data_IF_629964103968
#
_entry.id   IF_629964103968
#
_cell.length_a   1.000
_cell.length_b   1.000
_cell.length_c   1.000
_cell.angle_alpha   90.00
_cell.angle_beta   90.00
_cell.angle_gamma   90.00
#
_symmetry.space_group_name_H-M   'P 1'
#
loop_
_entity.id
_entity.type
_entity.pdbx_description
1 polymer ?
#
# COMPACT_ATOMS: atom_id res chain seq x y z
N UNK A 1 -13.21 9.27 -18.44
CA UNK A 1 -12.38 8.65 -17.07
C UNK A 1 -11.22 9.30 -17.78
N UNK A 2 -10.51 9.98 -16.81
CA UNK A 2 -9.22 10.79 -17.27
C UNK A 2 -8.86 11.22 -16.30
N UNK A 3 -9.48 11.99 -15.02
CA UNK A 3 -8.94 12.53 -14.23
C UNK A 3 -9.23 11.47 -12.43
N UNK A 4 -9.41 10.50 -12.43
CA UNK A 4 -9.85 9.52 -11.86
C UNK A 4 -8.54 8.91 -11.44
N UNK A 5 -7.50 8.70 -12.20
CA UNK A 5 -6.03 8.12 -12.22
C UNK A 5 -5.15 9.24 -11.55
N UNK A 6 -5.48 10.47 -10.92
CA UNK A 6 -5.07 11.57 -9.72
C UNK A 6 -5.63 11.36 -8.71
N UNK A 7 -6.20 10.19 -8.28
CA UNK A 7 -7.08 9.47 -6.96
C UNK A 7 -5.58 8.89 -5.88
N UNK A 8 -5.79 9.37 -5.26
CA UNK A 8 -4.84 8.80 -3.79
C UNK A 8 -5.17 7.19 -4.10
N UNK A 9 -6.21 6.48 -4.57
CA UNK A 9 -6.48 4.87 -4.77
C UNK A 9 -5.90 4.37 -5.37
N UNK A 10 -5.59 5.34 -6.61
CA UNK A 10 -4.33 4.51 -7.67
C UNK A 10 -2.72 4.86 -7.40
N UNK A 11 -2.54 5.62 -6.59
CA UNK A 11 -1.32 6.55 -5.84
C UNK A 11 -0.80 4.96 -4.68
N UNK A 12 -2.11 4.75 -4.36
CA UNK A 12 -1.57 3.72 -3.04
C UNK A 12 -1.20 2.22 -4.00
N UNK A 13 -1.43 2.03 -4.90
CA UNK A 13 -1.29 0.55 -5.94
C UNK A 13 0.15 1.18 -6.42
N UNK A 14 0.27 2.48 -6.97
CA UNK A 14 1.92 2.48 -7.76
C UNK A 14 2.84 2.34 -6.15
N UNK A 15 2.55 3.26 -5.27
CA UNK A 15 3.18 3.82 -3.53
C UNK A 15 3.80 2.19 -3.41
N UNK A 16 2.72 1.48 -3.48
CA UNK A 16 2.82 -0.04 -2.65
C UNK A 16 3.74 -1.10 -3.72
N UNK A 17 4.05 -0.93 -5.05
CA UNK A 17 4.27 -1.39 -5.92
C UNK A 17 6.05 -1.12 -5.53
N UNK A 18 6.05 0.66 -5.91
CA UNK A 18 7.45 1.08 -5.74
C UNK A 18 8.11 1.13 -4.55
N UNK A 19 7.55 0.69 -3.45
CA UNK A 19 8.73 0.79 -2.06
C UNK A 19 8.93 -0.83 -1.99
N UNK A 20 7.95 -1.37 -2.75
CA UNK A 20 8.83 -3.14 -2.21
C UNK A 20 9.70 -3.63 -2.99
N UNK A 21 10.96 -4.98 -2.67
CA UNK A 21 11.64 -5.27 -3.38
C UNK A 21 10.93 -6.49 -4.27
N UNK A 22 11.36 -6.36 -5.55
CA UNK A 22 11.00 -7.09 -6.50
C UNK A 22 10.46 -8.72 -6.57
N UNK A 23 10.95 -9.28 -5.37
CA UNK A 23 10.38 -10.45 -4.80
C UNK A 23 9.32 -11.05 -3.80
N UNK A 24 9.08 -9.91 -3.34
CA UNK A 24 8.08 -9.85 -2.49
C UNK A 24 7.05 -9.00 -2.60
N UNK A 25 7.05 -8.29 -3.59
CA UNK A 25 5.97 -7.24 -3.96
C UNK A 25 4.53 -7.94 -3.94
N UNK A 26 4.41 -9.13 -4.05
CA UNK A 26 2.92 -9.62 -3.95
C UNK A 26 2.91 -10.12 -2.87
N UNK A 27 3.61 -10.27 -1.61
CA UNK A 27 3.19 -10.31 0.07
C UNK A 27 2.70 -9.11 0.72
N UNK A 28 3.65 -7.77 0.25
CA UNK A 28 3.61 -6.75 0.53
C UNK A 28 2.10 -6.10 0.42
N UNK A 29 1.61 -6.30 -1.11
CA UNK A 29 0.51 -5.65 -1.23
C UNK A 29 -0.84 -6.60 -1.09
N UNK A 30 -0.30 -7.99 -0.81
CA UNK A 30 -1.68 -9.01 -0.03
C UNK A 30 -1.58 -7.94 1.53
N UNK A 31 -0.69 -7.81 2.21
CA UNK A 31 -0.91 -7.23 3.50
C UNK A 31 -1.80 -6.06 3.28
N UNK A 32 -1.31 -5.05 2.74
CA UNK A 32 -1.92 -3.64 2.49
C UNK A 32 -3.49 -4.30 1.91
N UNK A 33 -3.87 -4.92 1.03
CA UNK A 33 -5.22 -5.30 0.44
C UNK A 33 -6.01 -5.50 1.71
N UNK A 34 -5.59 -6.47 2.56
CA UNK A 34 -6.19 -7.13 3.83
C UNK A 34 -6.82 -5.93 4.86
N UNK A 35 -5.52 -4.85 5.07
CA UNK A 35 -6.27 -3.76 5.93
C UNK A 35 -7.27 -2.97 4.91
N UNK A 36 -7.35 -2.85 4.04
CA UNK A 36 -8.06 -2.30 3.24
C UNK A 36 -9.63 -3.12 3.04
N UNK A 37 -9.65 -4.25 3.43
CA UNK A 37 -10.76 -5.26 3.70
C UNK A 37 -11.29 -4.90 4.86
N UNK A 38 -10.44 -4.74 5.96
CA UNK A 38 -10.83 -4.81 7.62
C UNK A 38 -11.18 -3.41 7.48
N UNK A 39 -10.75 -2.10 7.29
CA UNK A 39 -11.22 -1.12 6.93
C UNK A 39 -12.97 -0.86 6.55
N UNK A 40 -12.97 -1.59 5.14
CA UNK A 40 -14.41 -1.78 4.57
C UNK A 40 -15.21 -2.50 5.72
N UNK A 41 -14.79 -3.58 6.36
CA UNK A 41 -15.97 -4.07 7.23
C UNK A 41 -16.08 -3.83 8.64
N UNK A 42 -15.12 -2.65 9.15
CA UNK A 42 -14.91 -1.53 10.18
C UNK A 42 -16.69 -0.32 10.05
N UNK A 43 -16.10 0.30 9.01
CA UNK A 43 -16.81 1.04 8.00
C UNK A 43 -18.26 0.77 8.21
N UNK A 44 -19.09 -0.17 7.62
CA UNK A 44 -20.01 -1.18 7.41
C UNK A 44 -21.01 -1.39 8.59
N UNK A 45 -19.95 -1.46 9.85
CA UNK A 45 -20.77 -1.76 10.73
C UNK A 45 -20.66 0.12 11.59
N UNK A 46 -19.86 1.07 11.66
CA UNK A 46 -19.90 2.12 12.06
C UNK A 46 -21.25 3.04 11.46
N UNK A 47 -21.30 3.31 10.30
CA UNK A 47 -22.20 3.82 9.23
C UNK A 47 -23.44 3.87 9.53
N UNK A 48 -24.08 2.68 10.00
CA UNK A 48 -25.39 2.26 10.72
C UNK A 48 -25.74 3.03 11.76
N UNK A 49 -24.49 2.60 12.97
CA UNK A 49 -24.96 3.27 14.44
C UNK A 49 -24.72 4.38 14.52
N UNK A 50 -24.11 5.46 13.33
CA UNK A 50 -24.14 6.80 13.27
C UNK A 50 -25.17 7.68 12.80
N UNK A 51 -25.76 6.64 11.81
CA UNK A 51 -27.42 7.39 11.23
C UNK A 51 -28.10 7.28 12.26
N UNK A 52 -28.17 5.95 12.99
CA UNK A 52 -29.28 6.15 14.24
C UNK A 52 -28.76 6.89 15.20
N UNK A 53 -27.56 7.22 15.54
CA UNK A 53 -27.47 7.87 16.81
C UNK A 53 -28.12 10.04 16.06
N UNK A 54 -28.35 9.75 15.06
CA UNK A 54 -28.44 10.93 14.58
C UNK A 54 -30.30 11.21 14.47
N UNK A 55 -30.89 10.52 15.09
CA UNK A 55 -32.14 10.54 15.61
C UNK A 55 -33.08 10.36 13.85
N UNK A 56 -34.23 10.99 13.99
CA UNK A 56 -35.21 11.08 12.76
C UNK A 56 -35.00 12.10 11.65
N UNK A 57 -33.87 13.61 12.03
CA UNK A 57 -33.74 14.20 11.47
C UNK A 57 -32.89 13.83 9.88
N UNK A 58 -33.57 14.03 8.96
CA UNK A 58 -33.02 13.87 7.77
C UNK A 58 -31.36 14.10 7.35
N UNK A 59 -31.41 15.25 7.64
CA UNK A 59 -30.45 15.95 7.49
C UNK A 59 -28.95 15.77 8.45
N UNK A 60 -29.14 15.42 9.44
CA UNK A 60 -28.20 15.03 10.40
C UNK A 60 -27.96 13.42 9.94
N UNK A 61 -28.61 12.92 10.08
CA UNK A 61 -28.43 11.09 9.30
C UNK A 61 -27.49 11.22 8.39
N UNK A 62 -26.98 12.53 7.93
CA UNK A 62 -26.00 12.42 6.35
C UNK A 62 -24.74 12.91 7.07
N UNK A 63 -24.65 13.97 7.68
CA UNK A 63 -24.06 15.17 8.15
C UNK A 63 -22.70 14.17 9.51
N UNK A 64 -24.12 13.46 10.08
CA UNK A 64 -22.82 12.65 11.32
C UNK A 64 -21.57 11.58 10.14
N UNK A 65 -21.59 10.93 9.15
CA UNK A 65 -21.49 10.04 9.05
C UNK A 65 -20.43 11.18 7.92
N UNK A 66 -20.46 12.11 7.58
CA UNK A 66 -19.71 12.95 6.02
C UNK A 66 -18.31 13.65 7.49
N UNK A 67 -18.91 13.87 8.70
CA UNK A 67 -17.66 14.41 9.84
C UNK A 67 -16.88 14.03 9.97
N UNK A 68 -17.32 12.30 10.38
CA UNK A 68 -16.15 11.11 10.97
C UNK A 68 -15.65 11.10 9.30
N UNK A 69 -16.14 10.69 8.04
CA UNK A 69 -15.65 10.44 7.02
C UNK A 69 -14.51 11.37 6.99
N UNK A 70 -14.82 12.72 6.79
CA UNK A 70 -13.97 13.96 6.10
C UNK A 70 -12.98 13.95 7.49
N UNK A 71 -12.86 13.53 8.87
CA UNK A 71 -11.85 13.50 9.74
C UNK A 71 -10.92 12.46 9.29
N UNK A 72 -11.23 11.12 8.93
CA UNK A 72 -10.88 10.37 8.82
C UNK A 72 -9.83 10.30 7.46
N UNK A 73 -10.30 11.49 6.51
CA UNK A 73 -9.37 11.21 5.73
C UNK A 73 -8.35 12.45 5.92
N UNK A 74 -8.96 13.34 6.57
CA UNK A 74 -7.80 14.24 7.09
C UNK A 74 -6.59 13.66 7.82
N UNK A 75 -6.89 12.54 8.77
CA UNK A 75 -5.91 12.06 9.92
C UNK A 75 -5.20 11.28 8.34
N UNK A 76 -5.86 10.45 7.41
CA UNK A 76 -4.99 9.42 6.33
C UNK A 76 -4.22 10.72 5.62
N UNK A 77 -4.59 11.78 4.78
CA UNK A 77 -3.58 12.65 4.36
C UNK A 77 -2.11 12.96 5.50
N UNK A 78 -2.59 13.20 6.65
CA UNK A 78 -1.63 13.49 7.58
C UNK A 78 -0.30 12.54 7.94
N UNK A 79 -1.19 11.09 8.20
CA UNK A 79 -0.19 9.62 7.98
C UNK A 79 0.70 9.32 6.84
N UNK A 80 -0.13 10.07 5.45
CA UNK A 80 0.59 9.71 4.41
C UNK A 80 1.74 10.37 3.94
N UNK A 81 1.51 12.02 4.72
CA UNK A 81 2.39 13.60 4.47
C UNK A 81 3.67 12.53 5.38
N UNK A 82 3.33 12.09 6.68
CA UNK A 82 4.29 12.14 7.88
C UNK A 82 4.99 10.74 7.34
N UNK A 83 4.27 9.56 7.27
CA UNK A 83 4.62 8.34 7.28
C UNK A 83 5.21 7.48 5.84
N UNK A 84 4.99 8.57 4.64
CA UNK A 84 5.88 8.10 3.62
C UNK A 84 7.33 8.45 3.22
N UNK A 85 7.78 7.67 3.04
CA UNK A 85 9.37 7.71 2.56
C UNK A 85 9.39 8.38 1.30
N UNK A 86 10.41 9.37 1.15
CA UNK A 86 10.57 9.70 -0.15
C UNK A 86 10.85 9.01 -1.57
N UNK A 87 9.90 8.72 -2.29
CA UNK A 87 9.64 7.76 -3.04
C UNK A 87 10.42 8.24 -4.24
N UNK A 88 12.08 7.67 -4.45
CA UNK A 88 12.44 8.43 -5.64
C UNK A 88 12.87 7.31 -6.82
N UNK A 89 13.24 7.40 -8.14
CA UNK A 89 13.27 6.59 -9.30
C UNK A 89 13.97 5.70 -8.97
N UNK A 90 15.06 5.41 -7.78
CA UNK A 90 16.31 4.86 -7.81
C UNK A 90 15.69 3.41 -6.46
N UNK A 91 14.98 3.87 -5.94
CA UNK A 91 14.54 3.32 -4.70
C UNK A 91 13.99 2.15 -4.51
N UNK A 92 13.72 1.02 -5.79
CA UNK A 92 13.62 -0.32 -6.29
C UNK A 92 14.74 -0.87 -6.25
N UNK A 93 16.16 0.05 -6.77
CA UNK A 93 17.01 -0.94 -6.77
C UNK A 93 18.20 -1.20 -5.31
N UNK A 94 17.81 0.55 -4.43
CA UNK A 94 18.33 0.60 -3.66
C UNK A 94 17.12 -0.60 -1.98
N UNK A 95 16.38 -0.87 -2.49
CA UNK A 95 15.74 -1.91 -1.83
C UNK A 95 15.71 -3.36 -2.29
N UNK A 96 16.17 -3.60 -3.31
CA UNK A 96 16.56 -4.70 -4.24
C UNK A 96 17.89 -5.18 -3.36
N UNK A 97 18.89 -4.09 -3.65
CA UNK A 97 20.18 -4.16 -2.97
C UNK A 97 20.29 -4.62 -1.54
N UNK A 98 19.44 -3.79 -0.63
CA UNK A 98 19.27 -3.43 0.62
C UNK A 98 18.64 -5.32 0.71
N UNK A 99 17.86 -5.84 0.11
CA UNK A 99 16.91 -6.98 0.28
C UNK A 99 17.92 -8.35 0.25
N UNK A 100 18.76 -8.14 -0.79
CA UNK A 100 20.36 -9.13 -1.19
C UNK A 100 21.37 -9.40 0.10
N UNK A 101 21.53 -8.39 0.78
CA UNK A 101 22.37 -7.86 1.36
C UNK A 101 21.79 -8.60 3.37
N UNK A 102 20.37 -8.21 3.74
CA UNK A 102 19.87 -8.95 4.30
C UNK A 102 19.55 -10.73 4.07
N UNK A 103 19.60 -11.23 2.98
CA UNK A 103 19.52 -12.27 2.76
C UNK A 103 21.30 -12.83 2.82
N UNK A 104 21.95 -12.03 2.43
CA UNK A 104 23.41 -13.11 2.52
C UNK A 104 23.97 -13.14 4.10
N UNK A 105 23.42 -12.08 4.80
CA UNK A 105 23.35 -12.17 6.14
C UNK A 105 22.84 -13.24 6.82
N UNK A 106 21.63 -13.33 6.48
CA UNK A 106 21.40 -15.11 7.08
C UNK A 106 21.44 -15.92 6.61
N UNK A 107 22.40 -16.01 5.71
CA UNK A 107 22.87 -17.31 4.81
C UNK A 107 22.69 -17.71 3.58
N UNK A 108 21.40 -17.12 2.84
CA UNK A 108 20.76 -17.10 1.86
C UNK A 108 21.85 -17.07 0.37
N UNK A 109 21.74 -18.35 -0.03
CA UNK A 109 22.68 -17.63 -1.37
C UNK A 109 21.71 -17.11 -2.28
N UNK A 110 22.14 -15.62 -2.72
CA UNK A 110 22.11 -14.59 -3.56
C UNK A 110 21.89 -14.68 -5.07
N UNK A 111 22.93 -16.06 -5.21
CA UNK A 111 23.12 -16.41 -6.66
C UNK A 111 21.66 -16.88 -7.63
N UNK A 112 21.19 -17.76 -6.09
CA UNK A 112 19.87 -18.39 -6.60
C UNK A 112 18.27 -17.19 -7.15
N UNK A 113 18.56 -16.17 -7.13
CA UNK A 113 17.33 -14.79 -7.42
C UNK A 113 18.02 -14.81 -8.62
N UNK A 114 16.43 -14.57 -9.39
CA UNK A 114 16.52 -14.52 -11.33
C UNK A 114 15.68 -15.87 -11.70
N UNK A 115 15.19 -15.42 -12.57
CA UNK A 115 15.13 -16.48 -13.74
C UNK A 115 16.24 -17.63 -14.45
N UNK A 116 15.92 -18.81 -13.97
CA UNK A 116 17.27 -19.58 -15.02
C UNK A 116 17.96 -19.59 -16.14
N UNK A 117 17.46 -18.64 -16.65
CA UNK A 117 17.72 -17.95 -18.02
C UNK A 117 18.14 -17.24 -17.93
N UNK A 118 18.39 -15.84 -17.08
CA UNK A 118 19.02 -14.85 -16.75
C UNK A 118 20.72 -15.47 -16.15
N UNK A 119 20.41 -16.44 -15.67
CA UNK A 119 21.39 -17.60 -14.90
C UNK A 119 22.69 -18.08 -15.53
N UNK A 120 21.63 -18.45 -16.78
CA UNK A 120 22.93 -19.03 -18.20
C UNK A 120 23.14 -17.96 -19.29
N UNK A 121 22.20 -17.04 -19.26
CA UNK A 121 22.81 -16.08 -19.89
C UNK A 121 24.23 -15.23 -19.46
N UNK A 122 24.31 -14.83 -18.01
CA UNK A 122 25.04 -13.93 -17.49
C UNK A 122 26.56 -15.45 -17.60
N UNK A 123 26.60 -16.56 -17.22
CA UNK A 123 27.54 -17.42 -17.39
C UNK A 123 28.00 -17.73 -18.29
N UNK A 124 26.87 -17.57 -19.84
CA UNK A 124 27.61 -17.36 -20.98
C UNK A 124 28.51 -16.15 -21.23
N UNK A 125 28.50 -15.29 -20.60
CA UNK A 125 29.13 -13.75 -21.00
C UNK A 125 30.41 -14.02 -20.16
N UNK A 126 30.35 -14.90 -19.28
CA UNK A 126 32.20 -15.28 -18.47
C UNK A 126 32.87 -16.08 -19.43
#
# INVERSE_FOLDING_TARGET
MALGEVGPGDNIGLLASKLSSTPIRGQFYGVAAAWGKVGAFVGTYIFPILIDAAGDDATKQGQYPFWVSSSLCIFSAVVAYFGLPNVGQDMIEEEDNRFKAYLEEHGYDTSQLGTKKYRDEMAAAL
#
